data_IF_670693160732
#
_entry.id   IF_670693160732
#
_cell.length_a   1.000
_cell.length_b   1.000
_cell.length_c   1.000
_cell.angle_alpha   90.00
_cell.angle_beta   90.00
_cell.angle_gamma   90.00
#
_symmetry.space_group_name_H-M   'P 1'
#
loop_
_entity.id
_entity.type
_entity.pdbx_description
1 polymer ?
#
# COMPACT_ATOMS: atom_id res chain seq x y z
N UNK A 1 -6.92 5.13 -7.76
CA UNK A 1 -6.93 3.46 -7.56
C UNK A 1 -8.47 3.77 -7.15
N UNK A 2 -8.97 3.29 -6.59
CA UNK A 2 -10.53 3.29 -5.88
C UNK A 2 -10.07 2.45 -4.20
N UNK A 3 -9.61 3.26 -3.59
CA UNK A 3 -9.95 3.22 -2.01
C UNK A 3 -11.04 2.32 -1.73
N UNK A 4 -10.65 1.31 -0.73
CA UNK A 4 -12.17 1.11 0.27
C UNK A 4 -12.73 2.28 0.82
N UNK A 5 -14.02 1.94 1.40
CA UNK A 5 -14.81 3.03 1.95
C UNK A 5 -14.13 2.91 3.40
N UNK A 6 -14.38 4.23 3.87
CA UNK A 6 -13.60 4.33 5.52
C UNK A 6 -12.35 4.81 5.49
N UNK A 7 -11.58 4.61 4.29
CA UNK A 7 -10.31 5.26 4.17
C UNK A 7 -9.56 6.58 4.51
N UNK A 8 -10.61 7.21 4.73
CA UNK A 8 -10.33 8.98 5.57
C UNK A 8 -10.24 8.55 6.89
N UNK A 9 -10.82 7.61 7.73
CA UNK A 9 -10.70 7.44 8.88
C UNK A 9 -9.25 6.77 8.93
N UNK A 10 -8.54 6.58 8.45
CA UNK A 10 -7.39 6.39 8.43
C UNK A 10 -5.83 7.30 8.99
N UNK A 11 -5.72 7.26 10.57
CA UNK A 11 -4.52 8.16 10.76
C UNK A 11 -3.14 7.51 11.35
N UNK A 12 -2.70 6.16 10.98
CA UNK A 12 -2.05 5.65 10.69
C UNK A 12 -1.51 4.87 9.38
N UNK A 13 -0.44 4.68 9.15
CA UNK A 13 -0.20 3.99 7.81
C UNK A 13 0.89 3.17 8.53
N UNK A 14 1.23 1.95 8.53
CA UNK A 14 2.44 0.99 8.34
C UNK A 14 2.76 0.81 6.70
N UNK A 15 4.31 1.11 6.24
CA UNK A 15 4.63 0.77 5.05
C UNK A 15 5.34 -0.22 5.57
N UNK A 16 5.59 -1.38 4.72
CA UNK A 16 5.26 -2.52 4.56
C UNK A 16 6.86 -2.93 3.41
N UNK A 17 7.44 -3.30 3.65
CA UNK A 17 8.98 -4.30 2.66
C UNK A 17 8.17 -5.54 2.51
N UNK A 18 8.24 -6.06 0.98
CA UNK A 18 7.90 -7.46 0.99
C UNK A 18 8.97 -8.06 0.53
N UNK A 19 9.30 -9.08 1.10
CA UNK A 19 10.24 -9.66 1.20
C UNK A 19 10.26 -11.11 0.33
N UNK A 20 8.94 -11.63 0.41
CA UNK A 20 8.82 -12.78 -0.03
C UNK A 20 7.53 -12.64 -0.99
N UNK A 21 7.52 -12.02 -2.43
CA UNK A 21 6.21 -11.77 -3.19
C UNK A 21 5.68 -13.15 -3.48
N UNK A 22 6.30 -14.10 -3.23
CA UNK A 22 5.21 -14.98 -4.49
C UNK A 22 4.06 -15.75 -2.96
N UNK A 23 4.28 -14.94 -2.22
CA UNK A 23 3.49 -15.78 -0.64
C UNK A 23 2.17 -15.05 -1.13
N UNK A 24 2.18 -13.68 -1.49
CA UNK A 24 0.91 -13.02 -1.77
C UNK A 24 0.10 -13.24 -2.91
N UNK A 25 0.54 -14.46 -3.89
CA UNK A 25 -0.27 -14.89 -4.78
C UNK A 25 -1.29 -15.41 -4.09
N UNK A 26 -1.53 -15.84 -2.79
CA UNK A 26 -2.72 -16.95 -2.65
C UNK A 26 -3.12 -15.97 -0.55
N UNK A 27 -2.18 -15.18 -0.25
CA UNK A 27 -2.13 -14.34 0.66
C UNK A 27 -3.57 -13.98 1.77
N UNK A 28 -4.29 -14.59 2.46
CA UNK A 28 -5.02 -13.53 3.34
C UNK A 28 -4.55 -11.82 3.79
N UNK A 29 -4.04 -12.19 3.93
CA UNK A 29 -3.28 -10.58 4.63
C UNK A 29 -1.79 -10.52 3.66
N UNK A 30 -1.39 -8.84 4.40
CA UNK A 30 -0.31 -8.35 3.86
C UNK A 30 0.98 -9.23 4.97
N UNK A 31 1.41 -9.94 3.98
CA UNK A 31 2.92 -10.00 4.57
C UNK A 31 4.06 -9.44 4.25
N UNK A 32 5.26 -8.86 5.35
CA UNK A 32 6.13 -8.19 4.85
C UNK A 32 7.04 -7.47 6.72
N UNK A 33 8.27 -6.92 6.26
CA UNK A 33 8.60 -6.01 7.58
C UNK A 33 7.84 -4.57 7.25
N UNK A 34 7.42 -4.31 8.69
CA UNK A 34 7.17 -2.87 8.97
C UNK A 34 8.90 -2.09 8.57
N UNK A 35 8.62 -1.18 7.69
CA UNK A 35 9.88 -0.53 7.46
C UNK A 35 9.77 1.01 7.78
N UNK A 36 8.71 1.72 7.80
CA UNK A 36 8.21 3.01 8.25
C UNK A 36 7.01 3.49 9.25
N UNK A 37 6.37 4.12 9.77
CA UNK A 37 5.12 4.24 10.25
C UNK A 37 4.66 5.78 10.06
N UNK A 38 3.82 6.36 9.65
CA UNK A 38 3.02 7.43 8.63
C UNK A 38 2.06 7.72 9.88
N UNK A 39 2.27 9.13 10.25
CA UNK A 39 0.94 9.21 10.84
C UNK A 39 -0.09 10.95 10.19
N UNK A 40 -0.95 11.04 10.14
CA UNK A 40 -1.60 12.52 10.18
C UNK A 40 -1.75 12.82 9.10
N UNK A 41 -1.05 14.27 8.55
CA UNK A 41 -1.00 14.60 7.12
C UNK A 41 -0.26 14.04 6.13
N UNK A 42 0.95 13.15 6.35
CA UNK A 42 1.22 11.76 6.00
C UNK A 42 0.20 10.86 5.43
N UNK A 43 -0.39 10.65 5.85
CA UNK A 43 -1.25 9.27 5.59
C UNK A 43 -2.40 9.86 4.80
N UNK A 44 -2.52 11.09 4.96
CA UNK A 44 -3.53 11.67 3.64
C UNK A 44 -3.30 12.44 2.48
N UNK A 45 -2.05 12.60 2.69
CA UNK A 45 -1.16 12.74 1.40
C UNK A 45 -0.99 11.62 0.60
N UNK A 46 -0.33 10.13 1.10
CA UNK A 46 -0.24 8.82 0.73
C UNK A 46 -2.24 8.29 0.13
N UNK A 47 -2.77 8.37 1.27
CA UNK A 47 -4.01 8.08 0.08
C UNK A 47 -4.68 8.77 -0.48
N UNK A 48 -4.12 9.99 -0.61
CA UNK A 48 -4.41 10.73 -2.22
C UNK A 48 -3.59 10.52 -2.75
N UNK A 49 -2.37 10.16 -2.69
CA UNK A 49 -1.71 9.60 -4.06
C UNK A 49 -2.56 8.65 -4.45
N UNK A 50 -2.22 7.41 -3.85
CA UNK A 50 -2.88 6.08 -3.98
C UNK A 50 -4.68 6.49 -4.78
N UNK A 51 -5.33 7.03 -4.47
CA UNK A 51 -6.63 7.59 -4.95
C UNK A 51 -6.31 8.27 -6.59
N UNK A 52 -5.16 8.91 -6.80
CA UNK A 52 -5.43 10.04 -7.94
C UNK A 52 -4.31 8.46 -8.57
N UNK A 53 -4.07 7.32 -8.29
CA UNK A 53 -3.27 6.73 -9.37
C UNK A 53 -4.35 6.04 -10.40
N UNK A 54 -3.68 6.53 -11.67
CA UNK A 54 -4.58 5.99 -12.97
C UNK A 54 -4.72 4.56 -13.72
N UNK A 55 -6.30 4.37 -13.57
CA UNK A 55 -6.06 2.89 -14.32
C UNK A 55 -5.39 2.34 -15.27
N UNK A 56 -4.42 1.06 -15.49
CA UNK A 56 -3.70 0.59 -16.37
C UNK A 56 -4.19 -0.88 -16.94
N UNK A 57 -4.01 -1.26 -18.03
CA UNK A 57 -4.09 -2.64 -18.39
C UNK A 57 -3.19 -3.88 -17.08
N UNK A 58 -3.68 -4.99 -17.05
CA UNK A 58 -2.97 -5.67 -16.32
C UNK A 58 -2.11 -6.58 -16.89
N UNK A 59 -0.60 -6.79 -16.30
CA UNK A 59 0.70 -7.35 -16.81
C UNK A 59 0.85 -8.34 -15.94
N UNK A 60 1.26 -9.79 -16.47
CA UNK A 60 0.70 -11.06 -15.72
C UNK A 60 1.62 -11.26 -14.66
N UNK A 61 2.50 -10.77 -14.30
CA UNK A 61 3.01 -11.44 -12.63
C UNK A 61 2.66 -10.44 -11.97
N UNK A 62 2.53 -10.91 -10.64
CA UNK A 62 2.11 -10.20 -9.42
C UNK A 62 3.07 -10.89 -8.29
N UNK A 63 4.41 -10.29 -8.86
CA UNK A 63 5.54 -9.84 -7.61
C UNK A 63 5.32 -8.78 -6.73
N UNK A 64 4.78 -8.36 -5.45
CA UNK A 64 4.49 -7.18 -4.82
C UNK A 64 5.89 -6.85 -3.96
N UNK A 65 6.23 -5.90 -4.33
CA UNK A 65 7.85 -5.77 -3.44
C UNK A 65 7.33 -4.48 -2.36
N UNK A 66 6.12 -3.55 -2.33
CA UNK A 66 5.84 -2.87 -1.24
C UNK A 66 4.73 -3.24 -0.64
N UNK A 67 3.96 -2.52 0.26
CA UNK A 67 2.72 -2.30 0.83
C UNK A 67 2.54 -1.55 2.02
N UNK A 68 1.18 -1.15 2.36
CA UNK A 68 0.53 -0.72 3.64
C UNK A 68 -0.32 -1.13 4.50
N UNK A 69 -0.39 -0.98 5.56
CA UNK A 69 -1.41 -1.40 6.46
C UNK A 69 -1.98 0.16 7.19
N UNK A 70 -3.45 0.19 6.71
CA UNK A 70 -3.82 1.31 7.21
C UNK A 70 -4.82 1.35 8.62
N UNK A 71 -4.53 2.10 10.01
CA UNK A 71 -5.21 2.04 10.86
C UNK A 71 -5.79 2.90 11.12
N UNK A 72 -7.29 2.73 12.13
CA UNK A 72 -7.89 4.21 12.16
C UNK A 72 -7.16 4.45 13.99
N UNK A 73 -7.58 5.44 14.75
CA UNK A 73 -6.93 5.31 16.03
C UNK A 73 -7.82 4.53 17.18
N UNK A 74 -8.88 3.68 16.74
CA UNK A 74 -9.28 3.40 17.90
C UNK A 74 -9.35 1.51 17.99
N UNK A 75 -8.61 0.84 16.99
CA UNK A 75 -8.61 -0.77 16.48
C UNK A 75 -7.59 -1.02 16.40
N UNK A 76 -6.64 -1.94 17.02
CA UNK A 76 -5.39 -2.43 16.67
C UNK A 76 -5.27 -3.25 15.08
N UNK A 77 -6.71 -3.37 14.33
CA UNK A 77 -6.40 -4.14 13.21
C UNK A 77 -7.12 -3.06 12.23
N UNK A 78 -6.40 -3.42 11.12
CA UNK A 78 -6.18 -2.49 9.90
C UNK A 78 -7.34 -1.97 9.66
N UNK A 79 -8.00 -1.22 8.93
CA UNK A 79 -8.93 -0.96 8.31
C UNK A 79 -9.07 -1.53 6.96
N UNK A 80 -7.65 -1.34 6.27
CA UNK A 80 -7.23 -2.11 4.86
C UNK A 80 -5.93 -2.14 5.10
N UNK A 81 -5.61 -3.24 3.98
CA UNK A 81 -3.64 -3.43 3.97
C UNK A 81 -3.85 -3.73 2.24
N UNK A 82 -2.91 -2.97 1.81
CA UNK A 82 -2.62 -2.87 -0.39
C UNK A 82 -1.28 -3.67 -0.18
N UNK A 83 -0.83 -4.41 -1.38
CA UNK A 83 0.30 -4.41 -1.90
C UNK A 83 0.27 -4.28 -3.45
N UNK A 84 1.31 -3.42 -3.60
CA UNK A 84 1.53 -2.62 -4.71
C UNK A 84 2.57 -3.69 -5.49
N UNK A 85 2.66 -3.79 -6.37
CA UNK A 85 3.35 -4.21 -7.59
C UNK A 85 3.93 -3.36 -8.33
N UNK A 86 4.58 -2.32 -9.01
CA UNK A 86 4.90 -1.02 -9.49
C UNK A 86 6.07 -1.87 -10.65
N UNK A 87 5.71 -3.21 -10.50
CA UNK A 87 6.43 -3.76 -11.85
C UNK A 87 5.72 -4.15 -13.17
N UNK A 88 4.28 -4.74 -12.71
CA UNK A 88 3.33 -5.00 -13.50
C UNK A 88 2.26 -4.41 -13.21
N UNK A 89 1.91 -2.80 -12.98
CA UNK A 89 0.63 -2.20 -12.26
C UNK A 89 -0.24 -3.06 -12.02
N UNK A 90 -0.40 -3.72 -10.69
CA UNK A 90 -0.56 -4.42 -10.21
C UNK A 90 -0.87 -4.47 -8.59
N UNK A 91 -2.31 -4.01 -8.06
CA UNK A 91 -3.01 -4.24 -6.64
C UNK A 91 -3.36 -4.89 -6.08
N UNK A 92 -2.94 -5.57 -4.96
CA UNK A 92 -4.06 -6.44 -4.09
C UNK A 92 -4.42 -5.71 -2.84
N UNK A 93 -6.06 -5.96 -2.61
CA UNK A 93 -6.36 -5.40 -1.00
C UNK A 93 -7.13 -5.83 -0.08
N UNK A 94 -6.81 -6.07 0.88
CA UNK A 94 -7.42 -6.70 1.99
C UNK A 94 -8.01 -6.42 2.82
N UNK A 95 -9.13 -6.08 3.96
CA UNK A 95 -9.82 -5.59 4.68
C UNK A 95 -11.55 -6.01 5.06
N UNK A 96 -11.80 -5.38 6.26
CA UNK A 96 -13.67 -5.67 6.24
C UNK A 96 -14.15 -4.77 5.22
N UNK A 97 -13.89 -3.60 4.53
CA UNK A 97 -14.45 -3.45 3.73
C UNK A 97 -14.33 -2.81 2.18
N UNK A 98 -13.40 -3.69 1.83
CA UNK A 98 -12.77 -4.44 0.95
C UNK A 98 -14.12 -4.97 -0.05
N UNK A 99 -14.74 -4.47 -1.33
CA UNK A 99 -15.21 -5.26 -1.68
C UNK A 99 -14.55 -6.41 -2.91
N UNK A 100 -15.28 -7.54 -3.18
CA UNK A 100 -14.20 -8.54 -4.22
C UNK A 100 -14.22 -7.82 -5.21
N UNK A 101 -14.81 -6.68 -6.08
CA UNK A 101 -13.56 -5.59 -7.20
C UNK A 101 -12.68 -5.04 -6.67
N UNK A 102 -12.55 -4.70 -5.61
CA UNK A 102 -11.40 -4.11 -4.96
C UNK A 102 -10.49 -4.84 -4.49
N UNK A 103 -10.60 -6.15 -4.42
CA UNK A 103 -9.57 -6.96 -4.11
C UNK A 103 -7.85 -6.70 -4.88
N UNK A 104 -8.40 -6.71 -6.54
CA UNK A 104 -7.65 -6.63 -7.20
C UNK A 104 -7.56 -5.58 -8.32
N UNK A 105 -6.41 -4.91 -8.50
CA UNK A 105 -6.95 -3.38 -9.23
C UNK A 105 -5.52 -3.33 -9.91
N UNK A 106 -5.71 -2.41 -11.05
CA UNK A 106 -4.31 -2.42 -11.41
C UNK A 106 -4.52 -0.81 -12.29
N UNK A 107 -3.05 -0.32 -11.48
CA UNK A 107 -2.66 0.75 -11.75
C UNK A 107 -1.50 1.78 -12.53
N UNK A 108 -1.75 2.86 -12.79
CA UNK A 108 -0.55 2.82 -13.94
C UNK A 108 0.96 3.31 -13.00
N UNK A 109 1.27 2.71 -12.94
CA UNK A 109 3.22 3.34 -11.87
C UNK A 109 4.14 4.16 -12.47
N UNK A 110 3.88 4.23 -13.95
CA UNK A 110 4.60 5.62 -14.42
C UNK A 110 4.38 6.67 -13.91
N UNK A 111 2.75 6.79 -14.60
CA UNK A 111 1.76 7.96 -13.79
C UNK A 111 2.97 9.04 -12.95
N UNK A 112 2.62 9.57 -12.53
CA UNK A 112 3.53 11.14 -12.16
C UNK A 112 2.72 10.88 -10.16
N UNK A 113 1.90 9.94 -10.25
CA UNK A 113 1.22 9.66 -8.85
C UNK A 113 1.78 8.52 -8.52
N UNK A 114 2.24 7.37 -9.36
CA UNK A 114 2.64 5.94 -9.59
C UNK A 114 4.39 6.30 -9.16
N UNK A 115 5.14 7.10 -9.46
CA UNK A 115 5.86 7.67 -9.58
C UNK A 115 6.47 8.13 -8.50
N UNK A 116 5.61 9.11 -7.96
CA UNK A 116 5.73 9.42 -6.44
C UNK A 116 5.81 8.66 -5.17
N UNK A 117 4.67 8.12 -5.27
CA UNK A 117 4.42 7.03 -4.17
C UNK A 117 5.38 5.83 -3.73
N UNK A 118 6.30 5.66 -5.08
CA UNK A 118 7.36 4.29 -5.42
C UNK A 118 8.33 5.17 -4.43
N UNK A 119 8.55 6.41 -5.36
CA UNK A 119 9.99 7.07 -4.58
C UNK A 119 9.71 7.52 -2.93
N UNK A 120 8.48 7.61 -2.81
CA UNK A 120 8.03 7.90 -1.17
C UNK A 120 8.37 6.61 -0.25
N UNK A 121 8.10 5.06 -0.95
CA UNK A 121 8.07 4.47 -0.62
C UNK A 121 10.09 3.88 -0.22
N UNK A 122 10.50 3.91 -1.14
CA UNK A 122 12.23 3.63 -1.36
C UNK A 122 12.67 4.80 -0.21
N UNK A 123 12.31 5.64 -0.09
CA UNK A 123 12.91 6.84 1.15
C UNK A 123 12.56 6.43 2.04
N UNK A 124 11.10 5.47 2.67
CA UNK A 124 11.71 4.84 3.98
C UNK A 124 13.00 3.91 3.99
N UNK A 125 13.37 3.87 5.50
CA UNK A 125 14.68 3.26 5.82
C UNK A 125 15.72 4.11 5.43
N UNK A 126 15.60 5.58 4.96
CA UNK A 126 16.98 6.22 4.74
C UNK A 126 17.90 6.94 6.41
N UNK A 127 16.89 7.16 7.11
CA UNK A 127 17.74 6.98 8.31
C UNK A 127 17.12 6.32 9.72
N UNK A 128 17.92 5.49 10.14
CA UNK A 128 17.80 4.76 10.94
C UNK A 128 19.32 5.16 11.70
N UNK A 129 18.81 6.38 12.40
CA UNK A 129 20.17 7.00 13.18
C UNK A 129 19.64 6.33 14.17
N UNK A 130 20.19 5.11 14.43
CA UNK A 130 20.28 4.30 16.45
C UNK A 130 21.34 5.03 17.17
N UNK A 131 20.43 5.29 18.66
CA UNK A 131 21.37 5.37 19.70
C UNK A 131 22.40 4.77 19.96
N UNK A 132 23.43 4.93 19.60
CA UNK A 132 24.47 3.31 19.97
C UNK A 132 25.90 4.38 20.68
#
# INVERSE_FOLDING_TARGET
MRLPLGHDRAELVEVVRIGDPARHLTSRDLAGDVVEVWAGEEVRQLLRLVGELPDSPKYRCFLPGWGIRAYDDTDPEPLFEIAFCFRCNGARLWGRDVTQEQRHQDFEAESAAGRELLRRFRATGGDVGGPG
#
